data_IF_884713233175
#
_entry.id   IF_884713233175
#
_cell.length_a   1.000
_cell.length_b   1.000
_cell.length_c   1.000
_cell.angle_alpha   90.00
_cell.angle_beta   90.00
_cell.angle_gamma   90.00
#
_symmetry.space_group_name_H-M   'P 1'
#
loop_
_entity.id
_entity.type
_entity.pdbx_description
1 polymer ?
#
# COMPACT_ATOMS: atom_id res chain seq x y z
N UNK A 1 -12.36 -22.95 -22.09
CA UNK A 1 -12.18 -21.80 -21.97
C UNK A 1 -12.13 -21.33 -20.38
N UNK A 2 -10.87 -21.38 -19.37
CA UNK A 2 -11.29 -20.83 -18.15
C UNK A 2 -11.56 -19.66 -17.82
N UNK A 3 -12.54 -18.83 -17.22
CA UNK A 3 -12.43 -17.45 -17.22
C UNK A 3 -11.45 -17.31 -16.13
N UNK A 4 -10.13 -16.47 -16.91
CA UNK A 4 -9.10 -15.91 -15.82
C UNK A 4 -9.70 -14.82 -14.91
N UNK A 5 -9.24 -15.61 -13.56
CA UNK A 5 -10.03 -14.61 -12.00
C UNK A 5 -9.54 -12.91 -12.46
N UNK A 6 -10.56 -12.52 -11.57
CA UNK A 6 -10.33 -10.64 -11.55
C UNK A 6 -8.88 -10.76 -10.94
N UNK A 7 -8.75 -11.39 -10.12
CA UNK A 7 -7.00 -11.25 -9.23
C UNK A 7 -5.71 -11.53 -10.16
N UNK A 8 -6.05 -12.99 -11.21
CA UNK A 8 -5.19 -13.27 -11.78
C UNK A 8 -4.87 -11.94 -13.27
N UNK A 9 -5.98 -11.50 -13.33
CA UNK A 9 -5.79 -9.79 -14.13
C UNK A 9 -5.02 -8.91 -13.49
N UNK A 10 -5.41 -8.65 -12.35
CA UNK A 10 -5.04 -7.65 -11.42
C UNK A 10 -2.98 -8.19 -11.69
N UNK A 11 -2.47 -9.44 -11.19
CA UNK A 11 -1.53 -9.47 -11.36
C UNK A 11 -0.53 -9.14 -12.99
N UNK A 12 -1.60 -9.92 -13.71
CA UNK A 12 -0.91 -9.62 -14.73
C UNK A 12 -0.62 -8.03 -15.26
N UNK A 13 -1.71 -7.50 -14.77
CA UNK A 13 -1.03 -5.70 -15.18
C UNK A 13 -0.29 -4.80 -14.22
N UNK A 14 -0.20 -5.13 -12.99
CA UNK A 14 1.37 -5.08 -12.35
C UNK A 14 2.15 -5.46 -12.86
N UNK A 15 2.51 -6.71 -13.02
CA UNK A 15 3.56 -6.43 -13.83
C UNK A 15 4.23 -6.15 -15.02
N UNK A 16 3.23 -5.64 -15.79
CA UNK A 16 3.58 -4.48 -17.17
C UNK A 16 3.73 -3.34 -16.48
N UNK A 17 3.60 -2.17 -15.47
CA UNK A 17 4.40 -1.21 -15.25
C UNK A 17 5.25 -0.69 -14.79
N UNK A 18 5.70 -1.76 -13.99
CA UNK A 18 7.45 -1.99 -13.72
C UNK A 18 8.69 -1.54 -14.28
N UNK A 19 8.36 -2.25 -15.79
CA UNK A 19 9.53 -2.46 -16.81
C UNK A 19 9.77 -1.33 -17.75
N UNK A 20 9.15 -0.07 -17.46
CA UNK A 20 9.29 1.00 -17.92
C UNK A 20 9.40 2.30 -17.52
N UNK A 21 9.40 2.21 -16.00
CA UNK A 21 10.34 3.27 -15.46
C UNK A 21 11.62 3.91 -15.93
N UNK A 22 11.78 4.95 -16.50
CA UNK A 22 12.56 5.57 -17.37
C UNK A 22 14.09 5.85 -16.09
N UNK A 23 15.08 5.93 -16.11
CA UNK A 23 16.06 6.24 -15.62
C UNK A 23 15.76 7.99 -14.46
N UNK A 24 14.95 8.71 -15.37
CA UNK A 24 14.87 9.89 -14.74
C UNK A 24 13.49 9.71 -13.68
N UNK A 25 12.32 8.53 -13.86
CA UNK A 25 11.58 8.44 -13.17
C UNK A 25 11.72 8.23 -11.52
N UNK A 26 12.95 7.05 -11.78
CA UNK A 26 13.76 6.46 -10.35
C UNK A 26 14.63 7.61 -9.89
N UNK A 27 15.25 8.30 -10.53
CA UNK A 27 16.07 8.87 -9.53
C UNK A 27 15.11 10.56 -9.09
N UNK A 28 13.76 11.05 -9.91
CA UNK A 28 13.00 11.67 -9.33
C UNK A 28 12.55 10.73 -7.89
N UNK A 29 11.53 9.89 -7.97
CA UNK A 29 11.19 8.80 -7.23
C UNK A 29 12.59 8.60 -5.83
N UNK A 30 13.59 8.55 -5.82
CA UNK A 30 14.79 8.75 -5.19
C UNK A 30 14.50 10.11 -4.26
N UNK A 31 14.73 11.19 -4.78
CA UNK A 31 14.71 12.76 -4.78
C UNK A 31 13.55 12.98 -3.65
N UNK A 32 12.27 12.33 -4.35
CA UNK A 32 11.17 12.84 -2.94
C UNK A 32 11.03 11.96 -1.99
N UNK A 33 11.98 11.12 -1.72
CA UNK A 33 12.11 10.19 -0.30
C UNK A 33 13.32 11.15 0.70
N UNK A 34 13.93 11.28 -0.56
CA UNK A 34 14.90 12.18 0.52
C UNK A 34 14.89 13.32 1.03
N UNK A 35 14.06 14.41 0.10
CA UNK A 35 13.48 15.48 0.03
C UNK A 35 12.49 15.76 1.60
N UNK A 36 11.56 14.54 1.39
CA UNK A 36 10.69 14.16 2.47
C UNK A 36 11.14 14.48 3.55
N UNK A 37 12.09 13.56 3.92
CA UNK A 37 13.38 13.03 5.00
C UNK A 37 13.80 14.20 5.54
N UNK A 38 14.26 15.24 4.81
CA UNK A 38 14.98 16.50 5.07
C UNK A 38 14.14 17.24 5.63
N UNK A 39 13.08 17.90 4.75
CA UNK A 39 12.26 19.11 4.23
C UNK A 39 10.69 19.02 4.53
N UNK A 40 9.96 20.05 5.51
CA UNK A 40 8.38 19.71 4.83
C UNK A 40 7.94 20.05 3.57
N UNK A 41 7.22 18.93 3.36
CA UNK A 41 6.06 19.50 1.76
C UNK A 41 6.04 20.75 1.11
N UNK A 42 5.68 21.92 2.31
CA UNK A 42 5.88 23.49 1.33
C UNK A 42 7.05 23.50 1.29
N UNK A 43 8.15 23.47 2.06
CA UNK A 43 9.33 24.01 1.10
C UNK A 43 9.48 22.91 0.20
N UNK A 44 9.27 22.03 -0.45
CA UNK A 44 10.07 21.53 -1.61
C UNK A 44 9.80 22.06 -2.21
N UNK A 45 10.44 22.32 -3.44
CA UNK A 45 10.28 22.99 -5.34
C UNK A 45 10.59 22.01 -5.95
N UNK A 46 10.04 21.94 -7.09
CA UNK A 46 10.80 21.48 -8.28
C UNK A 46 11.97 21.71 -8.77
N UNK A 47 12.64 22.56 -8.38
CA UNK A 47 14.39 23.23 -8.70
C UNK A 47 15.06 21.47 -7.43
N UNK A 48 14.23 21.93 -6.72
CA UNK A 48 14.92 20.79 -5.36
C UNK A 48 15.07 19.39 -6.02
N UNK A 49 13.85 18.92 -6.72
CA UNK A 49 13.41 17.85 -6.86
C UNK A 49 15.01 17.48 -8.44
N UNK A 50 14.40 18.40 -9.33
CA UNK A 50 15.56 18.34 -10.60
C UNK A 50 17.25 18.50 -9.53
N UNK A 51 17.56 19.29 -9.10
CA UNK A 51 18.58 19.39 -8.79
C UNK A 51 19.06 18.01 -7.82
N UNK A 52 18.31 17.17 -6.93
CA UNK A 52 18.47 16.65 -6.26
C UNK A 52 18.71 15.17 -7.17
N UNK A 53 18.02 14.91 -7.61
CA UNK A 53 17.84 13.65 -9.22
C UNK A 53 18.98 14.58 -9.84
N UNK A 54 19.68 15.10 -10.32
CA UNK A 54 20.63 15.27 -11.24
C UNK A 54 19.61 15.16 -12.82
N UNK A 55 18.61 15.90 -12.89
CA UNK A 55 18.22 16.09 -14.33
C UNK A 55 18.00 17.67 -14.88
N UNK A 56 17.31 18.02 -15.65
CA UNK A 56 17.62 19.09 -16.26
C UNK A 56 15.53 19.28 -16.25
N UNK A 57 15.21 20.79 -16.03
CA UNK A 57 13.53 21.20 -14.89
C UNK A 57 13.01 20.57 -16.26
N UNK A 58 12.67 20.48 -17.79
CA UNK A 58 12.93 20.08 -18.43
C UNK A 58 12.31 18.51 -19.08
N UNK A 59 13.01 18.04 -18.42
CA UNK A 59 12.84 16.24 -18.25
C UNK A 59 11.81 15.77 -17.22
N UNK A 60 11.89 16.94 -16.20
CA UNK A 60 10.90 17.15 -14.79
C UNK A 60 9.34 17.30 -15.07
N UNK A 61 9.46 18.46 -16.17
CA UNK A 61 7.92 18.63 -17.37
C UNK A 61 7.35 17.30 -17.89
N UNK A 62 8.55 17.01 -18.79
CA UNK A 62 8.21 15.54 -19.70
C UNK A 62 6.97 14.41 -19.14
N UNK A 63 7.69 14.03 -17.23
CA UNK A 63 7.10 13.36 -16.56
C UNK A 63 5.80 13.67 -15.49
N UNK A 64 5.98 14.92 -15.22
CA UNK A 64 5.15 15.59 -14.50
C UNK A 64 4.72 16.85 -14.23
N UNK A 65 3.55 17.18 -14.04
CA UNK A 65 2.92 18.38 -14.50
C UNK A 65 3.73 19.18 -12.98
N UNK A 66 3.17 19.23 -12.07
CA UNK A 66 4.17 19.87 -10.54
C UNK A 66 4.64 18.55 -9.87
N UNK A 67 5.12 19.15 -8.50
CA UNK A 67 5.27 18.31 -7.08
C UNK A 67 4.22 17.37 -7.04
N UNK A 68 3.32 17.81 -6.92
CA UNK A 68 1.88 16.95 -6.61
C UNK A 68 1.84 15.63 -7.49
N UNK A 69 1.97 16.15 -8.74
CA UNK A 69 1.66 15.06 -9.37
C UNK A 69 2.87 13.72 -9.55
N UNK A 70 3.88 14.45 -9.42
CA UNK A 70 5.35 13.36 -8.77
C UNK A 70 5.09 12.76 -8.06
N UNK A 71 4.45 13.58 -6.93
CA UNK A 71 4.06 12.69 -5.09
C UNK A 71 3.11 11.53 -5.27
N UNK A 72 1.80 11.82 -6.21
CA UNK A 72 0.74 11.35 -6.25
C UNK A 72 1.24 9.51 -7.10
N UNK A 73 1.80 10.07 -8.61
CA UNK A 73 1.92 8.83 -8.67
C UNK A 73 3.23 8.16 -8.25
N UNK A 74 3.57 8.52 -7.84
CA UNK A 74 5.06 7.73 -6.91
C UNK A 74 4.40 6.98 -5.96
N UNK A 75 3.46 7.54 -5.12
CA UNK A 75 2.37 6.74 -4.00
C UNK A 75 1.35 5.85 -4.96
N UNK A 76 0.54 6.02 -6.16
CA UNK A 76 -0.09 4.71 -6.87
C UNK A 76 0.66 3.91 -7.18
N UNK A 77 1.88 3.78 -7.65
CA UNK A 77 3.10 3.01 -7.93
C UNK A 77 3.47 2.23 -6.98
N UNK A 78 3.64 3.18 -5.37
CA UNK A 78 4.18 2.07 -4.44
C UNK A 78 3.10 1.06 -3.87
N UNK A 79 1.12 1.16 -3.58
CA UNK A 79 0.33 0.77 -3.64
C UNK A 79 -0.23 0.01 -4.73
N UNK A 80 0.44 0.32 -5.68
CA UNK A 80 -0.19 -0.77 -7.22
C UNK A 80 1.11 -2.04 -6.59
N UNK A 81 2.33 -1.84 -6.37
CA UNK A 81 3.34 -2.48 -6.05
C UNK A 81 2.67 -3.89 -4.70
N UNK A 82 2.40 -3.22 -3.89
CA UNK A 82 1.33 -3.42 -2.70
C UNK A 82 0.30 -4.36 -3.45
N UNK A 83 -0.68 -4.01 -4.04
CA UNK A 83 -1.61 -4.67 -4.70
C UNK A 83 -0.96 -6.17 -5.15
N UNK A 84 -0.33 -5.94 -5.60
CA UNK A 84 0.69 -6.94 -6.49
C UNK A 84 0.90 -8.18 -5.60
N UNK A 85 2.08 -7.97 -4.22
CA UNK A 85 2.25 -8.55 -3.60
C UNK A 85 1.26 -9.08 -2.97
N UNK A 86 0.29 -8.55 -2.31
CA UNK A 86 -0.91 -9.17 -1.38
C UNK A 86 -1.88 -10.06 -2.16
N UNK A 87 -1.80 -10.03 -3.58
CA UNK A 87 -2.88 -10.83 -3.89
C UNK A 87 -2.19 -11.32 -5.84
N UNK A 88 -1.22 -11.94 -5.28
CA UNK A 88 -0.70 -12.27 -5.96
C UNK A 88 -0.84 -14.14 -5.98
N UNK A 89 -0.94 -14.78 -7.13
CA UNK A 89 -1.82 -16.15 -6.96
C UNK A 89 -1.00 -17.05 -5.57
N UNK A 90 -1.61 -17.50 -5.05
CA UNK A 90 -1.26 -18.92 -3.71
C UNK A 90 -1.75 -19.73 -4.66
N UNK A 91 -0.34 -20.93 -4.03
CA UNK A 91 -0.55 -22.03 -4.34
C UNK A 91 -1.24 -23.08 -3.63
N UNK A 92 -1.99 -23.56 -4.42
CA UNK A 92 -3.58 -24.85 -3.54
C UNK A 92 -2.57 -25.33 -2.68
N UNK A 93 -1.36 -25.93 -2.46
CA UNK A 93 -1.29 -26.25 -1.51
C UNK A 93 -0.65 -25.54 -0.12
N UNK A 94 -0.77 -24.24 -0.24
CA UNK A 94 -0.56 -23.31 0.82
C UNK A 94 -2.01 -22.53 1.78
N UNK A 95 -3.30 -22.92 0.50
CA UNK A 95 -4.38 -22.72 1.17
C UNK A 95 -5.01 -23.73 1.96
N UNK A 96 -4.31 -25.27 1.80
CA UNK A 96 -4.67 -26.11 2.88
C UNK A 96 -4.48 -25.97 3.87
N UNK A 97 -3.34 -25.17 4.40
CA UNK A 97 -2.87 -25.09 5.73
C UNK A 97 -3.14 -23.78 6.27
N UNK A 98 -3.22 -22.78 5.86
CA UNK A 98 -3.79 -21.28 6.02
C UNK A 98 -4.46 -20.20 6.00
N UNK A 99 -5.86 -20.11 6.61
CA UNK A 99 -6.82 -19.38 6.13
C UNK A 99 -5.90 -18.31 5.08
N UNK A 100 -6.85 -17.88 3.66
CA UNK A 100 -6.52 -17.44 2.61
C UNK A 100 -6.49 -15.78 3.27
N UNK A 101 -7.11 -15.14 4.36
CA UNK A 101 -6.89 -14.23 4.94
C UNK A 101 -5.62 -14.03 5.92
N UNK A 102 -5.08 -15.13 6.32
CA UNK A 102 -4.04 -15.04 7.15
C UNK A 102 -2.37 -14.43 6.02
N UNK A 103 -2.93 -14.93 4.70
CA UNK A 103 -1.27 -15.14 3.55
C UNK A 103 -2.00 -13.76 2.91
N UNK A 104 -2.97 -13.45 3.06
CA UNK A 104 -2.99 -11.39 2.43
C UNK A 104 -2.31 -10.94 3.98
N UNK A 105 -3.06 -10.83 4.95
CA UNK A 105 -2.51 -9.96 6.11
C UNK A 105 -1.02 -10.46 6.28
N UNK A 106 -0.17 -11.43 6.75
CA UNK A 106 1.02 -11.39 6.19
C UNK A 106 1.98 -10.50 5.26
N UNK A 107 1.36 -10.79 4.44
CA UNK A 107 1.67 -10.61 2.83
C UNK A 107 1.95 -8.56 3.00
N UNK A 108 0.61 -8.51 3.65
CA UNK A 108 1.13 -7.03 3.77
C UNK A 108 1.90 -6.20 4.50
N UNK A 109 1.96 -7.07 5.74
CA UNK A 109 3.21 -6.46 6.29
C UNK A 109 4.20 -7.03 6.25
N UNK A 110 4.45 -8.00 5.67
CA UNK A 110 5.75 -7.98 4.78
C UNK A 110 6.47 -7.33 4.27
N UNK A 111 4.99 -6.48 3.07
CA UNK A 111 5.74 -5.60 1.80
C UNK A 111 6.01 -4.43 2.97
N UNK A 112 5.00 -3.84 3.67
CA UNK A 112 5.38 -2.68 4.69
C UNK A 112 6.68 -2.92 5.74
N UNK A 113 7.50 -4.19 5.61
CA UNK A 113 8.62 -4.13 6.16
C UNK A 113 9.65 -4.36 5.10
N UNK A 114 9.42 -4.84 3.87
CA UNK A 114 10.59 -4.24 3.22
C UNK A 114 10.55 -3.02 2.70
N UNK A 115 9.40 -2.61 2.61
CA UNK A 115 9.21 -0.67 1.87
C UNK A 115 9.06 0.44 3.02
N UNK A 116 9.95 -0.33 4.77
CA UNK A 116 9.93 0.48 5.97
C UNK A 116 10.42 1.82 5.84
N UNK A 117 11.33 2.45 5.39
CA UNK A 117 11.72 3.64 5.15
C UNK A 117 10.86 4.63 4.65
N UNK A 118 10.30 4.13 3.19
CA UNK A 118 9.52 5.01 2.28
C UNK A 118 8.23 5.25 3.27
N UNK A 119 7.58 4.20 3.93
CA UNK A 119 6.17 4.36 4.35
C UNK A 119 6.19 4.85 5.67
N UNK A 120 7.26 5.16 6.31
CA UNK A 120 7.54 5.85 7.71
C UNK A 120 7.67 7.09 7.49
N UNK A 121 8.31 7.56 5.69
CA UNK A 121 8.49 8.81 5.60
C UNK A 121 6.74 9.65 5.50
N UNK A 122 6.33 8.86 4.39
CA UNK A 122 4.99 9.29 4.18
C UNK A 122 3.81 9.17 5.17
N UNK A 123 4.03 8.56 6.49
CA UNK A 123 3.49 8.39 7.36
C UNK A 123 3.62 9.54 8.25
N UNK A 124 4.94 10.29 8.27
CA UNK A 124 5.85 11.05 8.99
C UNK A 124 5.03 12.54 8.76
N UNK A 125 4.82 12.10 6.93
CA UNK A 125 4.35 13.73 6.18
C UNK A 125 2.87 13.42 5.90
N UNK A 126 2.35 12.37 6.26
CA UNK A 126 0.93 12.05 5.51
C UNK A 126 -0.25 12.83 5.68
N UNK A 127 -0.34 14.00 6.44
CA UNK A 127 -1.29 15.30 6.70
C UNK A 127 -0.79 16.25 5.37
N UNK A 128 0.22 16.23 4.89
CA UNK A 128 0.71 17.70 3.49
C UNK A 128 0.35 15.95 2.26
N UNK A 129 0.40 15.14 1.98
CA UNK A 129 0.42 14.27 1.19
C UNK A 129 -0.83 13.91 1.06
N UNK A 130 -1.99 13.66 1.96
CA UNK A 130 -3.45 12.72 1.95
C UNK A 130 -3.11 11.69 2.23
N UNK A 131 -2.30 11.02 2.89
CA UNK A 131 -1.40 9.64 2.77
C UNK A 131 -2.87 8.45 3.21
N UNK A 132 -3.34 9.43 4.29
CA UNK A 132 -4.20 8.40 4.87
C UNK A 132 -5.35 8.23 3.63
N UNK A 133 -5.86 9.16 3.15
CA UNK A 133 -7.00 9.24 2.18
C UNK A 133 -6.37 8.22 0.99
N UNK A 134 -5.19 8.39 0.74
CA UNK A 134 -4.52 7.21 -0.71
C UNK A 134 -4.65 5.90 0.38
N UNK A 135 -4.67 5.63 1.10
CA UNK A 135 -4.19 4.26 2.44
C UNK A 135 -5.82 3.73 2.04
N UNK A 136 -6.77 4.92 2.50
CA UNK A 136 -8.38 4.17 2.84
C UNK A 136 -8.75 3.96 1.20
N UNK A 137 -8.37 4.68 0.20
CA UNK A 137 -9.28 4.30 -1.01
C UNK A 137 -7.97 2.83 -1.87
N UNK A 138 -7.21 2.51 -1.16
CA UNK A 138 -6.50 1.11 -1.29
C UNK A 138 -7.29 0.29 -1.11
N UNK A 139 -7.52 0.37 0.51
CA UNK A 139 -8.75 -0.35 1.34
C UNK A 139 -9.81 -0.63 0.65
N UNK A 140 -10.30 0.32 0.62
CA UNK A 140 -11.67 0.59 -0.24
C UNK A 140 -11.94 -0.66 -1.32
N UNK A 141 -10.93 0.02 -2.33
CA UNK A 141 -10.55 -0.94 -3.68
C UNK A 141 -10.49 -2.38 -3.10
N UNK A 142 -9.84 -2.88 -2.70
CA UNK A 142 -9.35 -4.26 -1.78
C UNK A 142 -10.24 -5.13 -1.62
N UNK A 143 -11.11 -4.28 -0.71
CA UNK A 143 -12.27 -4.77 0.00
C UNK A 143 -13.25 -5.35 -1.51
N UNK A 144 -13.50 -4.77 -2.49
CA UNK A 144 -14.52 -4.59 -3.68
C UNK A 144 -14.15 -5.63 -4.75
N UNK A 145 -12.82 -5.83 -4.64
CA UNK A 145 -12.24 -7.08 -5.29
C UNK A 145 -12.51 -8.39 -4.89
N UNK A 146 -13.32 -8.26 -3.74
CA UNK A 146 -13.55 -9.43 -3.09
C UNK A 146 -12.80 -10.24 -1.73
N UNK A 147 -12.41 -9.44 -0.99
CA UNK A 147 -11.56 -10.22 -0.16
C UNK A 147 -12.60 -10.12 1.23
N UNK A 148 -13.34 -10.77 0.63
CA UNK A 148 -14.83 -11.15 1.60
C UNK A 148 -14.21 -11.66 3.09
N UNK A 149 -13.13 -12.65 2.45
CA UNK A 149 -12.28 -13.85 3.43
C UNK A 149 -11.57 -12.81 4.50
N UNK A 150 -11.02 -11.45 4.34
CA UNK A 150 -10.39 -10.76 5.15
C UNK A 150 -11.06 -10.68 6.58
N UNK A 151 -12.99 -10.27 6.94
CA UNK A 151 -13.65 -9.90 7.31
C UNK A 151 -14.18 -10.99 8.35
N UNK A 152 -13.27 -11.76 8.26
CA UNK A 152 -13.95 -12.84 9.30
C UNK A 152 -15.38 -13.71 9.13
N UNK A 153 -15.51 -15.03 10.03
CA UNK A 153 -17.19 -15.05 9.79
C UNK A 153 -18.43 -14.10 10.00
N UNK A 154 -18.94 -13.74 8.40
CA UNK A 154 -20.03 -13.13 8.37
C UNK A 154 -20.74 -12.76 9.56
N UNK A 155 -20.97 -11.74 10.32
CA UNK A 155 -21.67 -11.18 10.98
C UNK A 155 -23.12 -11.18 10.61
N UNK A 156 -24.26 -11.16 11.01
CA UNK A 156 -25.34 -11.56 11.38
C UNK A 156 -25.66 -9.83 10.34
N UNK A 157 -26.15 -9.69 9.46
CA UNK A 157 -26.36 -8.55 8.96
C UNK A 157 -27.16 -7.53 9.02
N UNK A 158 -28.25 -8.38 9.75
CA UNK A 158 -29.10 -7.46 10.83
C UNK A 158 -28.80 -6.88 12.06
N UNK A 159 -27.38 -7.21 12.71
CA UNK A 159 -26.66 -6.90 14.16
C UNK A 159 -25.48 -5.68 13.59
N UNK A 160 -25.01 -5.87 12.72
CA UNK A 160 -23.84 -5.20 11.95
C UNK A 160 -24.08 -4.57 10.29
N UNK A 161 -24.19 -3.15 10.04
CA UNK A 161 -23.95 -2.55 8.65
C UNK A 161 -22.81 -3.26 7.92
N UNK A 162 -23.13 -3.59 6.56
CA UNK A 162 -21.69 -4.34 6.18
C UNK A 162 -20.69 -3.35 5.85
N UNK A 163 -21.59 -2.19 5.86
CA UNK A 163 -20.51 -0.47 5.34
C UNK A 163 -19.73 -0.25 7.01
N UNK A 164 -20.40 -0.78 8.02
CA UNK A 164 -19.35 -0.16 9.38
C UNK A 164 -18.37 -1.35 9.58
N UNK A 165 -18.93 -2.83 9.24
CA UNK A 165 -17.92 -3.22 9.22
C UNK A 165 -16.69 -3.09 8.57
N UNK A 166 -17.09 -2.98 7.24
CA UNK A 166 -15.48 -2.13 6.54
C UNK A 166 -14.49 -1.17 6.72
N UNK A 167 -15.49 -0.02 7.37
CA UNK A 167 -14.82 0.75 8.31
C UNK A 167 -13.66 0.25 9.57
N UNK A 168 -14.28 -0.59 10.35
CA UNK A 168 -14.06 -1.18 11.49
C UNK A 168 -12.23 -2.01 10.68
N UNK A 169 -12.69 -2.73 9.75
CA UNK A 169 -11.47 -3.73 8.85
C UNK A 169 -10.36 -2.40 8.70
N UNK A 170 -11.21 -1.83 7.73
CA UNK A 170 -9.94 -0.78 7.47
C UNK A 170 -9.16 0.09 8.03
N UNK A 171 -9.87 0.65 9.26
CA UNK A 171 -9.66 1.27 10.14
C UNK A 171 -8.42 0.62 11.01
N UNK A 172 -8.84 -0.68 11.48
CA UNK A 172 -7.72 -1.50 12.25
C UNK A 172 -6.72 -1.49 11.24
N UNK A 173 -6.80 -1.84 9.92
CA UNK A 173 -5.64 -2.28 9.29
C UNK A 173 -4.91 -0.88 9.56
N UNK A 174 -5.18 0.44 9.02
CA UNK A 174 -3.90 1.17 9.03
C UNK A 174 -3.87 2.12 10.60
N UNK A 175 -4.35 1.85 11.39
CA UNK A 175 -4.39 2.49 12.45
C UNK A 175 -2.83 1.34 12.93
N UNK A 176 -2.88 -0.53 12.32
CA UNK A 176 -2.16 -0.97 13.54
C UNK A 176 -0.50 -0.91 12.41
N UNK A 177 -0.73 -0.58 11.15
CA UNK A 177 0.50 -0.56 10.31
C UNK A 177 0.77 0.70 11.05
N UNK A 178 -0.11 1.72 11.11
CA UNK A 178 1.17 2.92 11.48
C UNK A 178 1.78 2.80 12.58
N UNK A 179 0.99 2.54 13.49
CA UNK A 179 1.72 2.06 14.71
C UNK A 179 2.67 1.00 15.14
N UNK A 180 2.60 0.13 13.85
CA UNK A 180 3.74 -1.16 13.91
C UNK A 180 5.04 -0.31 12.97
N UNK A 181 4.65 0.30 12.20
CA UNK A 181 6.00 0.79 11.65
C UNK A 181 6.36 2.49 12.49
N UNK A 182 5.97 2.91 13.52
CA UNK A 182 6.14 4.02 14.18
C UNK A 182 6.92 3.96 15.28
N UNK A 183 6.80 2.42 15.86
CA UNK A 183 7.11 1.37 16.79
C UNK A 183 8.36 1.18 16.53
N UNK A 184 8.91 1.12 15.33
CA UNK A 184 9.75 0.44 15.16
C UNK A 184 9.67 -1.85 14.90
N UNK A 185 8.49 -1.68 14.41
CA UNK A 185 8.47 -2.97 14.34
C UNK A 185 8.53 -4.19 15.17
N UNK A 186 7.58 -3.89 16.56
CA UNK A 186 8.14 -4.86 17.71
C UNK A 186 7.88 -6.20 17.34
N UNK A 187 7.38 -6.65 16.50
CA UNK A 187 7.01 -8.06 16.20
C UNK A 187 6.55 -8.47 14.59
N UNK A 188 7.05 -9.72 14.56
CA UNK A 188 7.29 -10.59 12.95
C UNK A 188 6.18 -9.72 11.95
N UNK A 189 5.91 -9.99 10.65
CA UNK A 189 4.81 -10.01 9.61
C UNK A 189 3.80 -11.31 10.56
N UNK A 190 4.63 -12.71 10.55
CA UNK A 190 4.10 -13.56 10.85
C UNK A 190 2.95 -13.29 11.92
N UNK A 191 3.27 -12.99 13.43
CA UNK A 191 2.89 -12.42 14.45
C UNK A 191 1.68 -11.80 14.31
N UNK A 192 2.02 -10.33 13.47
CA UNK A 192 1.15 -9.21 13.13
C UNK A 192 -0.43 -9.94 12.43
N UNK A 193 0.02 -11.14 11.74
CA UNK A 193 -0.79 -11.45 11.01
C UNK A 193 -1.82 -12.36 11.45
N UNK A 194 -1.30 -13.46 12.43
CA UNK A 194 -2.42 -14.10 13.09
C UNK A 194 -2.82 -13.58 14.56
N UNK A 195 -2.31 -11.92 14.81
CA UNK A 195 -2.89 -11.04 16.02
C UNK A 195 -4.15 -10.98 15.36
N UNK A 196 -4.00 -10.29 13.86
CA UNK A 196 -4.85 -9.87 13.30
C UNK A 196 -6.29 -10.32 13.44
N UNK A 197 -5.98 -11.22 12.95
CA UNK A 197 -7.17 -12.52 12.45
C UNK A 197 -8.00 -13.16 13.64
N UNK A 198 -7.01 -13.26 15.10
CA UNK A 198 -7.57 -13.42 16.43
C UNK A 198 -8.22 -12.39 16.63
N UNK A 199 -8.10 -10.89 16.53
CA UNK A 199 -9.11 -9.72 17.06
C UNK A 199 -10.24 -9.70 16.03
N UNK A 200 -10.31 -10.24 14.83
CA UNK A 200 -11.44 -10.01 14.22
C UNK A 200 -12.37 -10.89 14.33
N UNK A 201 -11.78 -12.23 14.55
CA UNK A 201 -12.35 -13.36 14.71
C UNK A 201 -13.14 -13.89 16.02
N UNK A 202 -12.62 -12.92 17.05
CA UNK A 202 -13.16 -13.28 18.15
C UNK A 202 -13.43 -12.46 19.40
N UNK A 203 -14.44 -11.34 18.36
CA UNK A 203 -15.09 -9.92 18.71
C UNK A 203 -16.98 -10.45 18.33
#
# INVERSE_FOLDING_TARGET
MKKIGRGERLVADCYRGDKRATESKQQLRKALFQLLSEKEWGKISVQDFTKVAGIHRTTFYQHYEDKFDLAQQVMDEMFDVMKCAIFAPVQEDDLEKEHAAYVYIFRFYQHLQEHEEEYQILWKRGRELNIHETVRAFFEESFSLGVEGVAGSKPDPHLVPIDMQKQFVISAYVGTAEWWLRTGRPYSPDFMASSMIHLIENQ
#
